data_IF_638988576772
#
_entry.id   IF_638988576772
#
_cell.length_a   1.000
_cell.length_b   1.000
_cell.length_c   1.000
_cell.angle_alpha   90.00
_cell.angle_beta   90.00
_cell.angle_gamma   90.00
#
_symmetry.space_group_name_H-M   'P 1'
#
loop_
_entity.id
_entity.type
_entity.pdbx_description
1 polymer ?
#
# COMPACT_ATOMS: atom_id res chain seq x y z
N UNK A 1 9.32 10.41 3.31
CA UNK A 1 9.67 8.77 2.46
C UNK A 1 10.01 9.89 1.27
N UNK A 2 10.52 9.42 0.64
CA UNK A 2 10.86 9.30 -0.42
C UNK A 2 10.58 8.65 -2.00
N UNK A 3 10.35 8.72 -2.57
CA UNK A 3 9.83 7.69 -3.87
C UNK A 3 10.81 6.42 -4.27
N UNK A 4 12.50 6.58 -4.05
CA UNK A 4 12.70 5.52 -4.05
C UNK A 4 12.59 5.06 -3.25
N UNK A 5 12.54 5.16 -1.79
CA UNK A 5 12.00 4.31 -0.49
C UNK A 5 10.83 3.58 -0.70
N UNK A 6 9.90 4.18 -1.29
CA UNK A 6 8.76 3.68 -1.58
C UNK A 6 8.39 2.48 -2.91
N UNK A 7 9.35 2.63 -3.28
CA UNK A 7 9.70 1.21 -4.56
C UNK A 7 10.56 0.81 -3.82
N UNK A 8 11.29 0.87 -2.99
CA UNK A 8 12.08 -0.50 -2.27
C UNK A 8 11.59 -0.85 -1.35
N UNK A 9 10.51 -0.67 -0.63
CA UNK A 9 9.76 -0.92 0.50
C UNK A 9 8.80 -2.08 -0.60
N UNK A 10 8.09 -0.93 -1.56
CA UNK A 10 7.21 -2.26 -2.45
C UNK A 10 8.00 -3.94 -2.77
N UNK A 11 9.26 -3.51 -3.17
CA UNK A 11 10.04 -4.57 -3.88
C UNK A 11 10.31 -5.61 -2.88
N UNK A 12 10.23 -5.34 -1.83
CA UNK A 12 11.28 -5.73 -0.20
C UNK A 12 10.20 -6.61 -0.14
N UNK A 13 8.96 -6.41 -0.36
CA UNK A 13 7.39 -7.10 -0.10
C UNK A 13 6.99 -8.12 -1.04
N UNK A 14 7.75 -7.87 -2.25
CA UNK A 14 7.35 -8.46 -3.26
C UNK A 14 5.92 -8.40 -3.92
N UNK A 15 5.77 -6.97 -3.89
CA UNK A 15 4.46 -6.73 -4.83
C UNK A 15 4.54 -6.42 -5.81
N UNK A 16 4.08 -6.13 -6.66
CA UNK A 16 3.71 -5.76 -7.89
C UNK A 16 3.32 -4.35 -7.50
N UNK A 17 2.94 -3.10 -8.40
CA UNK A 17 2.25 -2.11 -8.50
C UNK A 17 0.57 -2.04 -8.00
N UNK A 18 0.33 -3.06 -8.96
CA UNK A 18 -1.21 -3.33 -8.60
C UNK A 18 -1.67 -3.93 -7.18
N UNK A 19 -0.31 -4.82 -6.80
CA UNK A 19 -0.67 -5.43 -5.58
C UNK A 19 -0.73 -4.65 -4.55
N UNK A 20 0.58 -3.19 -4.37
CA UNK A 20 0.58 -2.17 -3.43
C UNK A 20 -0.22 -1.37 -3.39
N UNK A 21 -1.12 -0.93 -4.66
CA UNK A 21 -3.00 -0.21 -4.57
C UNK A 21 -3.20 -0.89 -4.37
N UNK A 22 -3.86 -1.95 -4.57
CA UNK A 22 -4.63 -3.34 -3.38
C UNK A 22 -3.98 -3.11 -1.50
N UNK A 23 -2.97 -3.39 -1.41
CA UNK A 23 -2.83 -3.89 -0.12
C UNK A 23 -3.08 -2.14 0.44
N UNK A 24 -2.94 -1.05 -0.32
CA UNK A 24 -3.54 0.55 0.00
C UNK A 24 -4.59 1.00 0.22
N UNK A 25 -5.74 -0.07 -0.32
CA UNK A 25 -6.98 0.07 -0.48
C UNK A 25 -7.25 1.50 -1.78
N UNK A 26 -6.08 1.53 -2.82
CA UNK A 26 -6.26 2.37 -3.24
C UNK A 26 -7.25 2.43 -4.64
N UNK A 27 -8.13 2.81 -5.58
CA UNK A 27 -8.53 2.91 -6.10
C UNK A 27 -8.58 1.33 -7.20
N UNK A 28 -9.13 0.58 -7.42
CA UNK A 28 -8.89 -0.23 -8.19
C UNK A 28 -8.77 -0.10 -10.15
N UNK A 29 -9.26 1.19 -10.28
CA UNK A 29 -8.74 1.76 -12.06
C UNK A 29 -7.78 2.18 -11.74
N UNK A 30 -6.83 3.11 -10.90
CA UNK A 30 -6.35 4.18 -10.68
C UNK A 30 -5.22 3.41 -9.85
N UNK A 31 -5.48 3.16 -8.98
CA UNK A 31 -4.35 2.93 -7.60
C UNK A 31 -3.05 2.51 -8.43
N UNK A 32 -2.36 1.53 -9.39
CA UNK A 32 -1.57 1.20 -9.73
C UNK A 32 -1.02 2.58 -10.50
N UNK A 33 -1.70 3.12 -11.32
CA UNK A 33 -1.02 4.58 -11.78
C UNK A 33 -0.44 5.61 -11.13
N UNK A 34 -1.70 5.34 -9.87
CA UNK A 34 -1.07 6.70 -8.89
C UNK A 34 0.39 6.04 -8.15
N UNK A 35 0.50 4.60 -7.88
CA UNK A 35 2.01 4.56 -7.34
C UNK A 35 2.68 4.31 -8.03
N UNK A 36 2.47 4.07 -9.25
CA UNK A 36 3.67 5.04 -10.39
C UNK A 36 4.41 6.02 -10.47
N UNK A 37 3.40 7.25 -10.25
CA UNK A 37 3.41 8.39 -10.01
C UNK A 37 3.70 8.95 -8.72
N UNK A 38 3.96 8.29 -7.77
CA UNK A 38 4.20 8.44 -6.45
C UNK A 38 5.83 7.83 -6.51
N UNK A 39 6.11 6.73 -7.18
CA UNK A 39 7.43 6.07 -7.33
C UNK A 39 8.44 7.38 -8.54
N UNK A 40 7.92 7.62 -8.82
CA UNK A 40 8.36 8.53 -10.32
C UNK A 40 8.54 9.58 -10.14
N UNK A 41 8.31 10.38 -8.68
CA UNK A 41 8.27 11.56 -8.11
C UNK A 41 7.33 12.74 -8.26
N UNK A 42 6.11 12.17 -10.07
CA UNK A 42 5.90 12.93 -10.16
C UNK A 42 4.53 13.38 -8.90
N UNK A 43 3.73 12.64 -8.01
CA UNK A 43 2.69 12.95 -7.09
C UNK A 43 3.56 12.73 -6.11
N UNK A 44 2.71 13.64 -4.84
CA UNK A 44 3.41 13.49 -3.70
C UNK A 44 3.29 12.37 -2.82
N UNK A 45 3.68 11.89 -1.99
CA UNK A 45 3.54 10.56 -1.41
C UNK A 45 2.77 11.17 0.23
N UNK A 46 1.68 11.21 0.31
CA UNK A 46 0.44 11.50 1.34
C UNK A 46 1.12 10.64 2.63
N UNK A 47 0.88 11.28 3.85
CA UNK A 47 1.12 10.77 5.55
C UNK A 47 0.69 9.80 5.53
N UNK A 48 -1.09 9.21 5.07
CA UNK A 48 -1.45 7.86 4.99
C UNK A 48 -0.93 6.77 4.07
N UNK A 49 -0.49 7.26 3.30
CA UNK A 49 -0.19 5.78 2.37
C UNK A 49 1.73 5.71 3.47
N UNK A 50 2.20 6.81 3.66
CA UNK A 50 3.59 6.67 4.48
C UNK A 50 3.28 5.93 5.64
N UNK A 51 2.39 5.92 6.81
CA UNK A 51 1.99 5.27 7.32
C UNK A 51 2.03 3.96 7.40
N UNK A 52 1.35 3.47 6.36
CA UNK A 52 0.29 2.57 6.05
C UNK A 52 1.85 1.40 5.73
N UNK A 53 2.53 2.11 4.68
CA UNK A 53 4.18 1.28 3.90
C UNK A 53 4.82 0.99 5.60
N UNK A 54 4.88 2.32 6.30
CA UNK A 54 5.72 1.75 7.33
C UNK A 54 5.15 0.72 8.14
N UNK A 55 4.34 0.89 8.59
CA UNK A 55 3.08 -0.51 9.18
C UNK A 55 3.29 -1.67 8.27
N UNK A 56 3.64 -1.98 6.89
CA UNK A 56 3.69 -3.20 6.28
C UNK A 56 4.75 -3.72 6.86
N UNK A 57 5.94 -2.69 6.50
CA UNK A 57 7.23 -2.96 6.72
C UNK A 57 7.68 -3.73 8.04
N UNK A 58 6.82 -3.00 9.27
CA UNK A 58 6.66 -3.57 10.25
C UNK A 58 6.27 -4.73 11.19
N UNK A 59 5.17 -5.68 9.61
CA UNK A 59 4.80 -7.12 9.68
C UNK A 59 3.40 -6.90 9.55
N UNK A 60 2.64 -5.90 9.57
CA UNK A 60 1.38 -5.60 9.39
C UNK A 60 0.98 -6.47 7.89
N UNK A 61 0.23 -7.15 7.77
CA UNK A 61 -0.47 -7.97 6.28
C UNK A 61 -1.33 -7.28 5.81
N UNK A 62 -1.41 -6.79 5.02
CA UNK A 62 -2.89 -5.96 4.92
C UNK A 62 -4.00 -6.99 3.88
N UNK A 63 -3.44 -8.49 3.75
CA UNK A 63 -4.18 -8.88 3.20
C UNK A 63 -4.68 -9.70 4.01
N UNK A 64 -4.50 -10.02 5.18
CA UNK A 64 -4.55 -10.79 6.22
C UNK A 64 -5.83 -10.37 7.05
N UNK A 65 -6.79 -10.88 6.60
CA UNK A 65 -8.13 -10.33 7.28
C UNK A 65 -9.11 -11.09 7.96
N UNK A 66 -9.18 -10.70 8.93
CA UNK A 66 -9.85 -11.80 10.47
C UNK A 66 -11.08 -11.94 10.15
N UNK A 67 -11.68 -13.18 9.50
CA UNK A 67 -13.17 -13.27 9.28
C UNK A 67 -14.15 -12.99 10.45
N UNK A 68 -13.35 -13.77 11.49
CA UNK A 68 -14.02 -13.72 12.38
C UNK A 68 -14.72 -12.71 13.20
N UNK A 69 -14.12 -11.23 13.07
CA UNK A 69 -14.70 -10.54 13.10
C UNK A 69 -15.62 -9.93 12.73
N UNK A 70 -15.65 -10.28 11.54
CA UNK A 70 -16.80 -10.11 10.90
C UNK A 70 -18.11 -10.70 10.94
N UNK A 71 -18.21 -10.82 12.10
CA UNK A 71 -19.32 -11.94 12.27
C UNK A 71 -20.53 -10.52 12.76
N UNK A 72 -19.81 -9.60 12.22
CA UNK A 72 -20.95 -8.84 12.21
C UNK A 72 -22.22 -8.42 13.23
N UNK A 73 -21.91 -9.20 13.89
CA UNK A 73 -22.95 -9.00 15.02
C UNK A 73 -23.44 -7.80 15.42
N UNK A 74 -23.02 -7.11 14.57
CA UNK A 74 -24.00 -5.96 14.61
C UNK A 74 -25.17 -5.82 14.06
#
# INVERSE_FOLDING_TARGET
MTPAKLKLARNSMGYSVNEMADALRLSPDNGGTTIRKMEAGKVRITGPIMVAVDAMLKGYDPFDYDEEEDDGEY
#
